data_IF_963333113421
#
_entry.id   IF_963333113421
#
_cell.length_a   1.000
_cell.length_b   1.000
_cell.length_c   1.000
_cell.angle_alpha   90.00
_cell.angle_beta   90.00
_cell.angle_gamma   90.00
#
_symmetry.space_group_name_H-M   'P 1'
#
loop_
_entity.id
_entity.type
_entity.pdbx_description
1 polymer ?
#
# COMPACT_ATOMS: atom_id res chain seq x y z
N UNK A 1 -29.85 -6.09 -13.77
CA UNK A 1 -29.95 -5.06 -12.42
C UNK A 1 -29.38 -3.87 -12.38
N UNK A 2 -30.26 -3.05 -13.21
CA UNK A 2 -29.67 -1.81 -13.52
C UNK A 2 -28.75 -0.61 -12.57
N UNK A 3 -27.77 -0.33 -12.99
CA UNK A 3 -26.93 0.32 -12.30
C UNK A 3 -27.70 1.88 -11.87
N UNK A 4 -28.08 2.46 -10.38
CA UNK A 4 -28.25 3.55 -10.71
C UNK A 4 -27.30 4.82 -10.78
N UNK A 5 -27.52 6.17 -10.87
CA UNK A 5 -26.49 6.75 -10.88
C UNK A 5 -25.38 6.85 -9.81
N UNK A 6 -24.41 6.70 -10.56
CA UNK A 6 -23.51 6.52 -9.03
C UNK A 6 -23.30 8.57 -8.73
N UNK A 7 -23.86 7.94 -7.08
CA UNK A 7 -23.29 9.53 -6.26
C UNK A 7 -21.71 9.64 -6.38
N UNK A 8 -21.53 10.87 -7.09
CA UNK A 8 -20.24 11.43 -7.13
C UNK A 8 -19.16 11.67 -5.46
N UNK A 9 -20.18 12.01 -4.83
CA UNK A 9 -19.76 12.42 -3.45
C UNK A 9 -19.93 10.69 -2.46
N UNK A 10 -18.58 10.52 -1.59
CA UNK A 10 -19.04 9.66 -0.75
C UNK A 10 -19.89 9.70 0.68
N UNK A 11 -20.84 8.73 0.57
CA UNK A 11 -21.71 8.66 1.46
C UNK A 11 -21.53 7.56 2.36
N UNK A 12 -21.36 7.54 3.27
CA UNK A 12 -21.26 6.24 4.14
C UNK A 12 -22.03 5.43 4.48
N UNK A 13 -22.23 3.94 4.63
CA UNK A 13 -23.50 3.17 5.17
C UNK A 13 -24.34 3.84 6.40
N UNK A 14 -24.96 3.77 6.16
CA UNK A 14 -26.03 4.35 7.91
C UNK A 14 -25.49 3.58 9.03
N UNK A 15 -25.68 2.30 8.89
CA UNK A 15 -24.44 1.79 9.51
C UNK A 15 -23.26 1.37 9.94
N UNK A 16 -22.19 2.12 9.17
CA UNK A 16 -20.74 2.29 9.65
C UNK A 16 -20.71 4.13 9.54
N UNK A 17 -21.06 4.95 10.06
CA UNK A 17 -21.06 5.84 10.31
C UNK A 17 -19.84 6.99 10.32
N UNK A 18 -19.01 6.14 11.56
CA UNK A 18 -17.40 6.52 11.90
C UNK A 18 -16.25 5.48 11.32
N UNK A 19 -15.60 6.79 11.19
CA UNK A 19 -14.17 6.31 10.60
C UNK A 19 -13.41 4.80 11.29
N UNK A 20 -13.59 4.52 12.59
CA UNK A 20 -12.97 3.32 13.44
C UNK A 20 -13.93 2.55 12.48
N UNK A 21 -15.43 2.70 12.53
CA UNK A 21 -15.92 1.70 12.25
C UNK A 21 -15.91 1.21 10.55
N UNK A 22 -16.01 2.08 9.84
CA UNK A 22 -15.64 1.85 8.32
C UNK A 22 -14.06 1.26 8.35
N UNK A 23 -13.38 1.66 9.19
CA UNK A 23 -11.84 0.74 8.90
C UNK A 23 -11.61 -0.60 9.66
N UNK A 24 -12.11 -1.06 10.57
CA UNK A 24 -12.42 -2.15 10.80
C UNK A 24 -13.32 -3.33 10.36
N UNK A 25 -14.46 -2.56 10.08
CA UNK A 25 -15.37 -3.48 8.74
C UNK A 25 -14.53 -3.89 7.77
N UNK A 26 -14.17 -3.05 7.20
CA UNK A 26 -12.90 -3.28 5.64
C UNK A 26 -11.74 -4.59 5.46
N UNK A 27 -11.43 -4.38 7.25
CA UNK A 27 -10.43 -5.24 7.35
C UNK A 27 -11.01 -6.53 7.58
N UNK A 28 -12.26 -6.47 8.57
CA UNK A 28 -12.79 -8.13 8.64
C UNK A 28 -14.25 -8.56 7.81
N UNK A 29 -14.29 -7.62 6.73
CA UNK A 29 -15.33 -8.36 5.99
C UNK A 29 -14.80 -9.16 4.68
N UNK A 30 -15.78 -10.49 4.56
CA UNK A 30 -15.59 -11.56 4.16
C UNK A 30 -15.26 -11.19 2.32
N UNK A 31 -14.68 -11.36 1.39
CA UNK A 31 -14.46 -11.19 0.50
C UNK A 31 -14.69 -12.62 -0.37
N UNK A 32 -15.20 -12.30 -1.33
CA UNK A 32 -15.18 -13.86 -2.46
C UNK A 32 -13.60 -14.07 -2.86
N UNK A 33 -13.24 -15.41 -2.78
CA UNK A 33 -11.75 -15.83 -3.24
C UNK A 33 -11.65 -15.27 -4.33
N UNK A 34 -10.52 -14.62 -5.00
CA UNK A 34 -10.37 -14.33 -6.04
C UNK A 34 -8.92 -15.40 -6.41
N UNK A 35 -9.15 -16.02 -7.69
CA UNK A 35 -7.92 -17.17 -7.92
C UNK A 35 -6.99 -16.69 -8.30
N UNK A 36 -5.54 -16.51 -7.38
CA UNK A 36 -4.12 -15.55 -7.97
C UNK A 36 -3.31 -16.75 -8.27
N UNK A 37 -2.17 -16.40 -9.41
CA UNK A 37 -0.96 -16.85 -9.92
C UNK A 37 -0.09 -16.58 -9.47
N UNK A 38 0.74 -16.86 -8.66
CA UNK A 38 2.03 -16.27 -8.21
C UNK A 38 3.29 -16.49 -9.60
N UNK A 39 4.27 -15.43 -9.56
CA UNK A 39 4.83 -14.60 -10.21
C UNK A 39 6.41 -14.16 -8.64
N UNK A 40 7.20 -15.29 -8.82
CA UNK A 40 8.45 -14.48 -8.63
C UNK A 40 9.32 -13.85 -9.02
N UNK A 41 9.95 -12.61 -8.91
CA UNK A 41 11.03 -11.53 -9.46
C UNK A 41 11.77 -11.14 -8.80
N UNK A 42 12.96 -12.04 -9.45
CA UNK A 42 14.00 -11.61 -8.28
C UNK A 42 14.78 -10.55 -8.40
N UNK A 43 15.70 -9.55 -7.26
CA UNK A 43 15.73 -8.21 -7.67
C UNK A 43 17.23 -8.05 -7.71
N UNK A 44 18.36 -7.56 -7.90
CA UNK A 44 19.20 -7.34 -7.97
C UNK A 44 20.54 -7.57 -6.90
N UNK A 45 19.65 -6.92 -6.16
CA UNK A 45 20.66 -7.14 -4.42
C UNK A 45 20.46 -9.06 -4.08
N UNK A 46 19.80 -9.71 -4.85
CA UNK A 46 19.48 -11.10 -5.35
C UNK A 46 18.26 -11.57 -3.65
N UNK A 47 17.67 -10.52 -3.28
CA UNK A 47 16.16 -10.85 -2.72
C UNK A 47 15.11 -11.38 -3.88
N UNK A 48 13.87 -10.93 -3.76
CA UNK A 48 12.59 -11.61 -4.00
C UNK A 48 11.58 -10.64 -3.94
N UNK A 49 10.56 -10.55 -4.92
CA UNK A 49 9.09 -9.57 -4.68
C UNK A 49 8.27 -11.50 -4.72
N UNK A 50 7.40 -11.58 -4.50
CA UNK A 50 6.26 -12.47 -5.24
C UNK A 50 5.15 -11.80 -5.89
N UNK A 51 5.21 -11.49 -6.71
CA UNK A 51 3.54 -10.88 -7.58
C UNK A 51 2.60 -11.74 -8.05
N UNK A 52 1.37 -11.27 -7.54
CA UNK A 52 0.05 -12.30 -7.30
C UNK A 52 -0.67 -11.91 -8.30
N UNK A 53 -0.63 -12.50 -9.74
CA UNK A 53 -1.67 -12.18 -10.74
C UNK A 53 -3.36 -12.80 -10.41
N UNK A 54 -3.90 -11.89 -10.77
CA UNK A 54 -5.75 -12.46 -10.48
C UNK A 54 -5.96 -13.68 -11.71
N UNK A 55 -6.29 -14.22 -11.61
CA UNK A 55 -6.58 -14.99 -12.87
C UNK A 55 -8.01 -15.14 -13.63
N UNK A 56 -8.23 -14.51 -14.43
CA UNK A 56 -9.58 -14.23 -15.09
C UNK A 56 -9.86 -15.49 -15.86
N UNK A 57 -10.85 -16.35 -15.79
CA UNK A 57 -11.15 -17.54 -16.63
C UNK A 57 -12.59 -17.51 -17.48
N UNK A 58 -13.06 -15.80 -17.65
CA UNK A 58 -14.30 -15.64 -17.92
C UNK A 58 -14.32 -14.51 -19.31
N UNK A 59 -12.97 -14.27 -19.58
CA UNK A 59 -12.98 -12.71 -20.30
C UNK A 59 -11.68 -12.92 -20.99
N UNK A 60 -11.49 -13.94 -21.77
CA UNK A 60 -10.16 -13.93 -22.68
C UNK A 60 -9.80 -13.06 -23.91
N UNK A 61 -11.21 -12.54 -24.27
CA UNK A 61 -11.77 -11.54 -25.57
C UNK A 61 -11.87 -10.08 -25.02
N UNK A 62 -11.48 -9.86 -23.91
CA UNK A 62 -11.57 -8.48 -23.85
C UNK A 62 -10.52 -7.94 -22.89
N UNK A 63 -9.07 -8.32 -23.27
CA UNK A 63 -8.04 -7.76 -22.70
C UNK A 63 -7.91 -6.46 -22.99
N UNK A 64 -7.88 -5.33 -21.82
CA UNK A 64 -7.18 -4.23 -22.08
C UNK A 64 -5.39 -4.26 -22.68
N UNK A 65 -5.37 -3.17 -22.94
CA UNK A 65 -3.73 -2.94 -23.04
C UNK A 65 -3.54 -2.16 -21.71
N UNK A 66 -3.89 -2.52 -20.50
CA UNK A 66 -3.93 -1.88 -19.39
C UNK A 66 -3.87 -3.37 -18.24
N UNK A 67 -2.16 -3.02 -17.58
CA UNK A 67 -2.42 -3.75 -16.43
C UNK A 67 -2.25 -3.02 -15.06
N UNK A 68 -3.03 -3.43 -14.12
CA UNK A 68 -2.89 -2.18 -12.97
C UNK A 68 -2.44 -3.31 -11.62
N UNK A 69 -1.26 -2.74 -11.18
CA UNK A 69 -0.26 -3.07 -10.29
C UNK A 69 -0.68 -2.45 -8.81
N UNK A 70 -0.96 -3.46 -7.68
CA UNK A 70 -1.46 -2.72 -6.54
C UNK A 70 -0.87 -2.98 -5.26
N UNK A 71 -0.49 -2.37 -4.83
CA UNK A 71 0.66 -2.60 -3.88
C UNK A 71 -0.38 -1.85 -2.29
N UNK A 72 -0.26 -3.04 -1.26
CA UNK A 72 -0.96 -3.11 -0.10
C UNK A 72 -0.07 -2.22 0.70
N UNK A 73 -1.00 -2.56 1.72
CA UNK A 73 -0.64 -1.35 3.02
C UNK A 73 0.04 -2.29 4.48
N UNK A 74 0.86 -1.43 5.35
CA UNK A 74 1.32 -1.86 6.27
C UNK A 74 0.74 -3.24 6.77
N UNK A 75 1.80 -4.73 6.99
CA UNK A 75 1.45 -5.66 7.34
C UNK A 75 0.43 -6.37 6.91
N UNK A 76 -0.38 -5.76 4.84
CA UNK A 76 -0.88 -6.52 4.35
C UNK A 76 -0.11 -7.43 3.40
N UNK A 77 -1.03 -7.99 2.35
CA UNK A 77 -0.46 -8.69 1.21
C UNK A 77 -0.95 -8.92 0.24
N UNK A 78 -1.10 -9.64 -0.96
CA UNK A 78 -2.03 -9.44 -2.06
C UNK A 78 -3.77 -10.39 -2.17
N UNK A 79 -3.33 -10.92 -0.76
CA UNK A 79 -4.80 -11.36 0.04
C UNK A 79 -5.50 -10.46 0.81
N UNK A 80 -5.15 -9.34 1.09
CA UNK A 80 -5.86 -8.48 1.81
C UNK A 80 -7.39 -8.00 1.37
N UNK A 81 -8.17 -7.69 2.32
CA UNK A 81 -9.65 -7.87 1.59
C UNK A 81 -9.53 -7.00 0.40
N UNK A 82 -9.01 -5.62 0.87
CA UNK A 82 -9.21 -4.91 -0.45
C UNK A 82 -8.31 -4.84 -1.68
N UNK A 83 -7.71 -5.94 -1.59
CA UNK A 83 -6.31 -6.20 -2.99
C UNK A 83 -7.38 -6.80 -3.55
N UNK A 84 -8.43 -7.46 -3.33
CA UNK A 84 -8.91 -8.73 -3.90
C UNK A 84 -10.15 -8.50 -4.23
N UNK A 85 -10.63 -7.48 -3.70
CA UNK A 85 -12.37 -6.46 -3.68
C UNK A 85 -11.52 -5.83 -5.32
N UNK A 86 -11.05 -5.39 -5.06
CA UNK A 86 -10.12 -4.52 -6.66
C UNK A 86 -9.61 -5.38 -7.38
N UNK A 87 -8.88 -6.46 -7.76
CA UNK A 87 -9.02 -7.65 -8.14
C UNK A 87 -10.72 -8.01 -9.07
N UNK A 88 -10.69 -8.53 -8.16
CA UNK A 88 -12.60 -9.05 -8.74
C UNK A 88 -13.06 -8.31 -9.44
N UNK A 89 -12.81 -6.82 -8.93
CA UNK A 89 -14.40 -5.60 -9.60
C UNK A 89 -13.19 -5.83 -11.29
N UNK A 90 -11.66 -5.24 -11.20
CA UNK A 90 -11.01 -5.31 -12.76
C UNK A 90 -10.77 -6.45 -13.17
N UNK A 91 -11.10 -8.02 -12.87
CA UNK A 91 -11.25 -8.95 -13.94
C UNK A 91 -12.65 -8.69 -14.34
N UNK A 92 -13.55 -8.40 -13.79
CA UNK A 92 -15.08 -8.43 -13.94
C UNK A 92 -14.88 -7.34 -15.01
N UNK A 93 -14.36 -6.41 -15.42
CA UNK A 93 -14.39 -5.35 -16.47
C UNK A 93 -13.18 -5.66 -17.61
N UNK A 94 -12.39 -6.80 -17.38
CA UNK A 94 -11.47 -7.33 -18.65
C UNK A 94 -10.06 -6.46 -18.21
N UNK A 95 -9.91 -6.51 -17.29
CA UNK A 95 -8.76 -5.55 -16.36
C UNK A 95 -7.95 -6.53 -16.10
N UNK A 96 -6.69 -6.86 -16.57
CA UNK A 96 -5.66 -7.45 -16.00
C UNK A 96 -4.96 -6.55 -14.85
N UNK A 97 -4.86 -7.39 -13.75
CA UNK A 97 -4.02 -6.90 -12.49
C UNK A 97 -3.33 -7.93 -11.53
N UNK A 98 -2.22 -6.92 -11.02
CA UNK A 98 -1.12 -7.61 -10.40
C UNK A 98 -0.97 -7.49 -8.97
N UNK A 99 -1.38 -7.94 -8.07
CA UNK A 99 -0.96 -7.26 -6.35
C UNK A 99 0.41 -7.64 -6.03
N UNK A 100 1.37 -6.82 -5.84
CA UNK A 100 2.86 -6.79 -5.17
C UNK A 100 2.66 -6.93 -3.54
N UNK A 101 3.24 -8.08 -3.49
CA UNK A 101 3.94 -8.52 -2.28
C UNK A 101 5.07 -7.67 -1.72
N UNK A 102 5.32 -6.80 -0.88
CA UNK A 102 6.65 -6.02 -0.25
C UNK A 102 7.33 -7.41 0.62
N UNK A 103 8.66 -7.32 0.69
CA UNK A 103 9.39 -8.44 0.85
C UNK A 103 9.16 -9.01 2.20
N UNK A 104 9.08 -10.35 2.49
CA UNK A 104 8.46 -10.88 2.96
C UNK A 104 6.79 -11.15 4.13
N UNK A 105 6.29 -10.75 2.84
CA UNK A 105 4.73 -10.20 2.74
C UNK A 105 3.64 -11.44 1.82
N UNK A 106 4.61 -12.51 1.09
CA UNK A 106 3.86 -13.03 0.08
C UNK A 106 3.86 -14.92 0.78
N UNK A 107 3.83 -14.94 1.98
CA UNK A 107 3.91 -15.71 2.66
C UNK A 107 5.17 -16.95 3.27
N UNK A 108 6.06 -16.20 2.06
CA UNK A 108 7.17 -17.11 2.15
C UNK A 108 8.58 -15.83 2.56
N UNK A 109 9.61 -16.16 3.87
CA UNK A 109 10.14 -15.27 4.10
C UNK A 109 11.31 -14.81 3.03
N UNK A 110 11.46 -13.53 2.95
CA UNK A 110 12.59 -12.98 1.47
C UNK A 110 14.12 -13.66 2.41
N UNK A 111 14.81 -13.29 1.03
CA UNK A 111 16.25 -13.70 1.41
C UNK A 111 17.12 -12.72 2.32
N UNK A 112 16.97 -11.28 2.51
CA UNK A 112 17.78 -10.51 3.04
C UNK A 112 17.08 -9.86 4.56
N UNK A 113 17.95 -9.59 5.33
CA UNK A 113 17.53 -9.19 6.80
C UNK A 113 16.55 -7.60 6.42
N UNK A 114 17.40 -7.12 5.09
CA UNK A 114 16.18 -6.11 4.65
C UNK A 114 15.02 -6.31 4.56
N UNK A 115 13.44 -5.49 4.98
CA UNK A 115 12.67 -5.79 5.17
C UNK A 115 12.13 -4.21 4.08
N UNK A 116 10.74 -5.00 4.12
CA UNK A 116 10.07 -3.32 3.30
C UNK A 116 9.41 -2.71 4.60
N UNK A 117 9.69 -0.74 3.81
CA UNK A 117 9.97 -0.18 4.55
C UNK A 117 8.36 1.22 3.80
N UNK A 118 8.31 2.33 4.18
CA UNK A 118 7.38 3.25 3.86
C UNK A 118 7.87 4.03 2.75
N UNK A 119 9.53 4.02 2.41
CA UNK A 119 10.25 4.52 1.49
C UNK A 119 11.02 3.70 0.20
N UNK A 120 10.41 2.21 0.55
CA UNK A 120 11.31 1.55 -0.38
C UNK A 120 10.48 1.64 -1.77
N UNK A 121 10.99 2.33 -2.53
CA UNK A 121 10.14 3.04 -3.94
C UNK A 121 11.41 2.61 -4.99
N UNK A 122 12.34 1.65 -4.85
CA UNK A 122 13.31 1.05 -5.42
C UNK A 122 12.85 -0.14 -6.02
N UNK A 123 12.39 -1.43 -4.99
CA UNK A 123 11.20 -1.81 -5.12
C UNK A 123 10.06 -2.11 -6.30
N UNK A 124 9.63 -0.86 -5.74
CA UNK A 124 8.40 -1.02 -7.20
C UNK A 124 9.02 -0.59 -8.45
N UNK A 125 10.05 0.52 -8.62
CA UNK A 125 11.15 0.23 -9.85
C UNK A 125 11.49 -0.85 -10.65
N UNK A 126 11.85 -1.73 -9.79
CA UNK A 126 12.56 -3.33 -10.16
C UNK A 126 11.20 -4.06 -10.33
N UNK A 127 10.37 -4.05 -9.47
CA UNK A 127 8.98 -5.07 -10.14
C UNK A 127 8.46 -4.12 -11.41
N UNK A 128 8.36 -3.00 -11.46
CA UNK A 128 8.06 -2.30 -12.87
C UNK A 128 8.66 -2.56 -13.83
N UNK A 129 9.81 -2.70 -13.76
CA UNK A 129 10.83 -2.96 -14.94
C UNK A 129 10.96 -4.06 -15.47
N UNK A 130 10.61 -5.36 -14.33
CA UNK A 130 10.40 -6.66 -15.06
C UNK A 130 8.93 -6.62 -15.60
N UNK A 131 7.94 -6.33 -15.18
CA UNK A 131 6.44 -6.37 -15.63
C UNK A 131 6.91 -5.81 -17.19
N UNK A 132 7.20 -4.53 -17.17
CA UNK A 132 7.41 -3.69 -18.22
C UNK A 132 8.13 -4.58 -19.24
N UNK A 133 9.23 -5.57 -19.20
CA UNK A 133 10.05 -6.23 -19.84
C UNK A 133 9.18 -7.21 -20.13
N UNK A 134 8.32 -8.10 -19.68
CA UNK A 134 7.62 -9.20 -19.98
C UNK A 134 6.57 -8.84 -20.82
N UNK A 135 5.73 -7.85 -20.88
CA UNK A 135 4.80 -6.97 -21.26
C UNK A 135 5.33 -5.50 -21.91
N UNK A 136 6.15 -5.80 -22.95
CA UNK A 136 6.38 -4.54 -23.64
C UNK A 136 5.62 -3.70 -24.52
N UNK A 137 4.11 -4.35 -25.09
CA UNK A 137 2.43 -3.74 -25.49
C UNK A 137 2.27 -3.50 -24.91
N UNK A 138 2.24 -3.44 -23.23
CA UNK A 138 1.17 -3.14 -22.43
C UNK A 138 1.43 -1.78 -21.36
N UNK A 139 0.43 -1.00 -21.27
CA UNK A 139 0.69 0.58 -20.42
C UNK A 139 0.35 -0.04 -18.98
N UNK A 140 0.64 0.67 -18.02
CA UNK A 140 0.48 0.49 -16.69
C UNK A 140 -0.52 1.13 -16.16
N UNK A 141 -0.82 1.08 -14.76
CA UNK A 141 -1.72 1.33 -13.76
C UNK A 141 -1.62 1.05 -12.62
N UNK A 142 -0.94 2.30 -11.38
CA UNK A 142 -0.54 1.68 -10.08
C UNK A 142 -1.92 2.55 -9.02
N UNK A 143 -2.05 0.97 -8.27
CA UNK A 143 -3.12 1.50 -6.62
C UNK A 143 -2.36 1.08 -5.39
N UNK A 144 -1.96 2.20 -4.70
CA UNK A 144 -1.39 2.17 -3.87
C UNK A 144 -2.64 2.05 -2.37
N UNK A 145 -2.52 1.44 -1.46
CA UNK A 145 -3.02 1.72 -0.46
C UNK A 145 -2.28 1.77 1.37
N UNK A 146 -3.21 2.85 1.73
CA UNK A 146 -2.07 3.35 3.65
C UNK A 146 -0.57 3.29 2.72
N UNK A 147 0.52 2.83 3.57
CA UNK A 147 1.33 2.67 3.45
C UNK A 147 2.40 2.71 1.86
N UNK A 148 1.13 1.47 0.94
CA UNK A 148 1.78 1.24 -0.68
C UNK A 148 1.07 2.74 -0.97
N UNK A 149 0.41 3.46 -1.03
CA UNK A 149 0.00 4.61 -1.49
C UNK A 149 1.42 5.41 -0.99
N UNK A 150 2.07 5.69 -0.11
CA UNK A 150 3.14 6.70 0.43
C UNK A 150 4.37 6.25 -0.43
N UNK A 151 4.60 4.43 -0.39
CA UNK A 151 5.43 4.10 -1.67
C UNK A 151 5.48 4.76 -3.10
N UNK A 152 4.23 4.63 -3.55
CA UNK A 152 3.65 5.07 -4.72
C UNK A 152 4.13 6.23 -5.19
N UNK A 153 3.72 7.01 -4.16
CA UNK A 153 3.43 8.18 -4.56
C UNK A 153 4.84 8.93 -4.49
N UNK A 154 6.12 7.97 -3.73
CA UNK A 154 6.72 8.39 -3.29
C UNK A 154 7.76 8.30 -4.85
N UNK A 155 7.56 7.27 -4.83
CA UNK A 155 8.59 6.34 -6.48
C UNK A 155 7.84 7.48 -7.48
N UNK A 156 6.53 7.90 -8.03
CA UNK A 156 6.24 8.33 -8.82
C UNK A 156 6.79 10.38 -9.05
N UNK A 157 7.33 10.98 -7.57
CA UNK A 157 7.93 11.90 -7.61
C UNK A 157 9.10 11.91 -7.72
N UNK A 158 10.05 10.75 -7.32
CA UNK A 158 11.01 9.95 -7.39
C UNK A 158 11.76 10.26 -9.04
N UNK A 159 10.64 9.96 -9.57
CA UNK A 159 10.79 9.30 -11.30
C UNK A 159 10.62 10.47 -12.15
N UNK A 160 11.45 10.28 -13.26
CA UNK A 160 11.20 11.77 -14.17
C UNK A 160 9.51 11.40 -14.74
N UNK A 161 8.85 10.57 -14.68
CA UNK A 161 8.18 10.23 -15.21
C UNK A 161 7.71 9.44 -16.46
N UNK A 162 6.88 8.28 -16.23
CA UNK A 162 7.18 7.44 -17.71
C UNK A 162 5.97 7.02 -18.43
N UNK A 163 6.55 7.03 -19.97
CA UNK A 163 5.07 7.10 -20.87
C UNK A 163 4.38 6.17 -20.57
N UNK A 164 4.55 4.69 -19.99
CA UNK A 164 3.77 3.57 -19.79
C UNK A 164 3.05 3.47 -19.10
N UNK A 165 3.48 4.65 -17.70
CA UNK A 165 2.42 4.58 -16.48
C UNK A 165 1.58 5.80 -16.75
N UNK A 166 0.38 4.79 -17.13
CA UNK A 166 -0.51 5.90 -17.11
C UNK A 166 -1.48 7.05 -16.55
N UNK A 167 -1.73 6.14 -15.53
CA UNK A 167 -2.75 6.31 -14.05
C UNK A 167 -2.33 6.17 -12.72
N UNK A 168 -2.43 6.98 -11.72
CA UNK A 168 -2.08 6.18 -10.56
C UNK A 168 -2.98 6.64 -9.47
N UNK A 169 -3.16 5.81 -8.04
CA UNK A 169 -4.41 6.01 -7.12
C UNK A 169 -3.48 6.14 -6.04
N UNK A 170 -3.87 6.79 -5.08
CA UNK A 170 -3.50 6.23 -3.55
C UNK A 170 -3.79 6.82 -2.37
N UNK A 171 -4.83 5.33 -1.65
CA UNK A 171 -5.96 5.62 -1.07
C UNK A 171 -5.07 5.93 0.23
N UNK A 172 -6.19 6.46 1.01
CA UNK A 172 -5.65 6.35 2.86
C UNK A 172 -4.54 7.07 3.03
N UNK A 173 -3.72 7.63 1.78
CA UNK A 173 -2.01 7.95 2.03
C UNK A 173 -1.71 8.07 3.25
N UNK A 174 -0.80 7.81 4.43
CA UNK A 174 0.35 8.38 5.28
C UNK A 174 1.06 9.27 4.67
N UNK A 175 1.12 10.32 4.06
CA UNK A 175 1.61 11.51 3.15
C UNK A 175 2.88 11.97 4.14
N UNK A 176 2.75 12.16 5.74
CA UNK A 176 3.62 12.42 6.75
C UNK A 176 3.85 11.14 7.45
N UNK A 177 4.57 10.50 7.18
CA UNK A 177 5.15 9.29 8.50
C UNK A 177 4.89 9.97 9.94
N UNK A 178 5.73 11.01 10.02
CA UNK A 178 6.00 11.76 11.80
C UNK A 178 4.65 11.87 12.06
N UNK A 179 3.78 12.62 11.63
CA UNK A 179 2.34 12.78 11.74
C UNK A 179 1.72 11.88 11.97
N UNK A 180 1.41 11.06 11.05
CA UNK A 180 0.87 9.73 11.57
C UNK A 180 1.45 8.62 12.60
N UNK A 181 2.53 8.59 12.56
CA UNK A 181 3.08 7.85 13.92
C UNK A 181 2.82 8.47 15.05
N UNK A 182 2.84 9.86 15.18
CA UNK A 182 2.23 10.71 16.14
C UNK A 182 0.55 10.34 16.74
N UNK A 183 0.31 10.31 15.97
CA UNK A 183 -1.46 10.09 16.08
C UNK A 183 -1.66 8.88 16.64
N UNK A 184 -0.81 8.25 16.22
CA UNK A 184 -0.63 6.56 16.56
C UNK A 184 -0.40 6.36 18.03
N UNK A 185 0.24 7.43 18.84
CA UNK A 185 0.43 7.74 20.21
C UNK A 185 -0.53 8.13 20.99
N UNK A 186 -1.94 8.23 20.45
CA UNK A 186 -2.68 9.00 21.22
C UNK A 186 -4.50 8.65 20.99
N UNK A 187 -5.42 8.57 21.70
CA UNK A 187 -6.61 8.22 21.71
C UNK A 187 -6.61 6.76 21.89
N UNK A 188 -7.57 6.79 20.49
CA UNK A 188 -8.05 5.40 20.03
C UNK A 188 -6.79 4.84 19.00
N UNK A 189 -6.21 5.48 18.69
CA UNK A 189 -4.60 5.61 17.50
C UNK A 189 -3.76 4.90 18.47
N UNK A 190 -3.65 4.40 19.62
CA UNK A 190 -2.81 3.66 20.39
C UNK A 190 -3.45 2.05 20.21
N UNK A 191 -4.49 1.72 19.89
CA UNK A 191 -4.89 0.45 19.64
C UNK A 191 -4.45 -0.10 18.04
N UNK A 192 -4.15 1.17 17.47
CA UNK A 192 -3.96 0.17 16.28
C UNK A 192 -2.33 0.25 16.16
N UNK A 193 -1.54 1.33 16.69
CA UNK A 193 -0.01 1.26 16.88
C UNK A 193 0.39 0.12 17.39
N UNK A 194 -0.51 -0.05 18.77
CA UNK A 194 0.26 -1.15 19.06
C UNK A 194 -0.19 -2.54 18.50
N UNK A 195 -1.11 -2.87 17.95
CA UNK A 195 -1.30 -3.81 16.79
C UNK A 195 -0.45 -3.73 15.66
N UNK A 196 0.06 -3.06 15.36
CA UNK A 196 0.81 -2.81 14.37
C UNK A 196 2.61 -3.34 14.68
N UNK A 197 2.87 -2.90 15.85
CA UNK A 197 4.08 -3.08 16.64
C UNK A 197 4.11 -4.50 16.55
N UNK A 198 2.92 -5.04 17.16
CA UNK A 198 2.89 -6.58 17.73
C UNK A 198 3.19 -7.25 16.46
N UNK A 199 2.52 -6.89 15.29
CA UNK A 199 2.93 -7.71 14.00
C UNK A 199 4.40 -7.17 13.61
N UNK A 200 4.82 -6.41 13.66
CA UNK A 200 6.38 -6.34 13.36
C UNK A 200 7.19 -6.76 13.97
N UNK A 201 7.03 -6.91 15.14
CA UNK A 201 7.98 -7.43 16.40
C UNK A 201 7.52 -9.27 16.02
N UNK A 202 6.53 -9.66 15.48
CA UNK A 202 6.47 -11.21 15.55
C UNK A 202 7.21 -11.15 14.01
N UNK A 203 6.81 -10.72 12.94
CA UNK A 203 7.68 -10.78 11.64
C UNK A 203 9.19 -10.62 11.26
N UNK A 204 9.70 -9.84 12.53
CA UNK A 204 10.92 -9.49 13.00
C UNK A 204 11.44 -11.22 13.37
N UNK A 205 10.95 -11.13 14.37
CA UNK A 205 10.94 -12.52 15.40
C UNK A 205 11.17 -13.58 14.23
N UNK A 206 10.14 -14.13 13.65
CA UNK A 206 9.82 -15.07 12.26
C UNK A 206 11.01 -15.01 11.01
N UNK A 207 11.28 -13.83 11.16
CA UNK A 207 12.41 -13.87 10.30
C UNK A 207 13.96 -14.02 10.73
N UNK A 208 14.11 -13.68 12.16
CA UNK A 208 15.22 -13.88 12.70
C UNK A 208 15.39 -15.30 12.72
N UNK A 209 14.36 -16.48 13.49
CA UNK A 209 14.47 -17.73 13.55
C UNK A 209 14.49 -18.43 11.94
N UNK A 210 13.59 -17.87 10.96
CA UNK A 210 13.84 -18.42 9.70
C UNK A 210 15.63 -18.50 9.44
N UNK A 211 16.48 -17.35 9.74
CA UNK A 211 18.11 -17.40 9.32
C UNK A 211 18.59 -18.33 9.98
N UNK A 212 18.08 -18.33 11.45
CA UNK A 212 18.52 -19.73 12.13
C UNK A 212 18.29 -20.85 11.78
N UNK A 213 17.34 -21.18 11.09
CA UNK A 213 17.10 -22.12 11.00
C UNK A 213 17.83 -22.63 8.72
N UNK A 214 17.82 -21.61 8.34
CA UNK A 214 18.54 -21.77 6.92
C UNK A 214 20.02 -21.35 7.20
N UNK A 215 20.48 -21.58 8.37
CA UNK A 215 21.91 -21.20 8.83
C UNK A 215 22.89 -20.05 8.13
N UNK A 216 21.99 -18.82 7.79
CA UNK A 216 22.00 -18.08 7.32
C UNK A 216 22.74 -16.90 8.18
N UNK A 217 24.18 -16.50 8.40
CA UNK A 217 24.98 -16.10 9.54
C UNK A 217 24.79 -14.85 9.27
N UNK A 218 25.32 -14.28 8.12
CA UNK A 218 25.61 -12.95 7.78
C UNK A 218 24.25 -12.58 7.79
N UNK A 219 22.99 -12.75 7.50
CA UNK A 219 21.50 -11.58 7.45
C UNK A 219 21.49 -12.17 9.12
N UNK A 220 21.60 -13.33 10.27
CA UNK A 220 21.19 -13.23 11.36
C UNK A 220 21.87 -12.67 11.50
N UNK A 221 23.27 -11.68 11.49
CA UNK A 221 23.93 -11.28 12.43
C UNK A 221 23.71 -9.44 12.13
N UNK A 222 23.23 -9.03 10.74
CA UNK A 222 22.74 -7.89 10.69
C UNK A 222 21.07 -7.65 11.52
N UNK A 223 20.84 -8.95 11.81
CA UNK A 223 19.17 -8.44 12.50
C UNK A 223 20.04 -8.56 14.18
N UNK A 224 20.82 -9.43 14.38
CA UNK A 224 21.51 -9.08 16.25
C UNK A 224 21.99 -8.17 16.36
N UNK A 225 22.54 -7.28 15.14
CA UNK A 225 23.29 -5.92 15.36
C UNK A 225 22.27 -4.71 15.84
N UNK A 226 20.61 -5.00 15.60
CA UNK A 226 19.74 -4.10 16.14
C UNK A 226 19.74 -4.44 17.86
N UNK A 227 20.24 -4.96 18.15
CA UNK A 227 20.60 -5.32 19.99
C UNK A 227 19.20 -5.58 20.25
N UNK A 228 18.78 -5.19 22.03
CA UNK A 228 18.03 -5.17 22.53
C UNK A 228 16.23 -4.45 22.09
N UNK A 229 15.80 -5.08 21.78
CA UNK A 229 14.46 -5.01 21.50
C UNK A 229 12.82 -4.89 22.33
N UNK A 230 13.20 -5.21 23.91
CA UNK A 230 12.32 -5.47 24.48
C UNK A 230 11.55 -3.84 25.16
N UNK A 231 10.29 -3.91 25.53
CA UNK A 231 10.08 -2.47 25.39
C UNK A 231 9.59 -1.69 24.28
N UNK A 232 9.68 -2.08 23.14
CA UNK A 232 8.80 -1.10 22.25
C UNK A 232 7.59 -1.42 21.62
N UNK A 233 6.84 -0.12 22.28
CA UNK A 233 5.31 -0.06 22.72
C UNK A 233 4.70 0.83 21.43
N UNK A 234 5.38 1.44 20.70
CA UNK A 234 4.84 2.81 19.28
C UNK A 234 5.47 2.86 18.13
N UNK A 235 5.35 2.61 17.03
CA UNK A 235 5.60 2.75 15.69
C UNK A 235 7.07 3.37 15.81
N UNK A 236 6.86 4.55 16.46
CA UNK A 236 8.41 5.40 16.18
C UNK A 236 9.42 4.87 17.11
N UNK A 237 9.09 3.67 17.91
CA UNK A 237 10.27 3.49 18.93
C UNK A 237 10.65 2.09 17.79
N UNK A 238 9.78 1.54 17.38
CA UNK A 238 10.09 0.40 16.33
C UNK A 238 11.01 0.95 14.81
N UNK A 239 10.64 2.06 14.37
CA UNK A 239 11.27 2.46 13.61
C UNK A 239 12.30 3.46 13.73
N UNK A 240 13.00 3.64 14.85
CA UNK A 240 13.68 4.36 15.52
C UNK A 240 14.55 3.23 16.07
N UNK A 241 14.69 1.78 16.29
CA UNK A 241 14.99 1.14 16.77
C UNK A 241 15.37 -0.50 15.72
N UNK A 242 14.77 -0.25 14.96
CA UNK A 242 14.45 -1.49 13.67
C UNK A 242 14.73 -1.00 12.58
N UNK A 243 13.75 -0.22 12.08
CA UNK A 243 13.08 0.30 10.59
C UNK A 243 14.75 1.16 10.22
N UNK A 244 14.95 2.19 11.22
CA UNK A 244 16.49 3.21 10.73
C UNK A 244 17.46 2.68 10.13
N UNK A 245 17.96 1.44 11.76
CA UNK A 245 19.27 0.65 11.30
C UNK A 245 18.86 -0.02 10.28
N UNK A 246 18.21 -0.68 10.02
CA UNK A 246 18.47 -1.71 9.56
C UNK A 246 18.44 -1.08 8.02
N UNK A 247 18.24 0.02 7.57
CA UNK A 247 18.27 0.33 5.76
C UNK A 247 18.80 1.92 5.83
N UNK A 248 19.79 1.93 6.92
CA UNK A 248 20.67 2.78 6.66
C UNK A 248 20.22 4.19 6.90
N UNK A 249 19.21 4.58 7.86
CA UNK A 249 18.80 5.99 8.00
C UNK A 249 19.54 6.04 9.10
N UNK A 250 19.60 6.98 9.79
CA UNK A 250 19.89 7.58 11.14
C UNK A 250 19.41 7.42 12.73
N UNK A 251 17.86 7.94 12.53
CA UNK A 251 17.02 7.50 13.38
C UNK A 251 15.45 7.64 12.57
N UNK A 252 14.30 7.37 13.60
CA UNK A 252 13.09 7.39 13.14
C UNK A 252 12.54 8.58 12.55
N UNK A 253 13.48 9.52 12.84
CA UNK A 253 13.01 10.74 12.31
C UNK A 253 13.68 11.08 10.55
N UNK A 254 14.76 11.03 10.75
CA UNK A 254 15.70 11.11 9.23
C UNK A 254 15.27 9.72 8.26
N UNK A 255 14.18 8.51 8.84
CA UNK A 255 13.56 8.16 8.12
C UNK A 255 12.49 8.57 7.69
N UNK A 256 11.33 9.50 8.42
CA UNK A 256 10.64 9.94 7.82
C UNK A 256 10.58 10.93 7.29
N UNK A 257 11.70 12.31 6.98
CA UNK A 257 11.78 12.66 6.44
C UNK A 257 11.84 12.38 4.95
N UNK A 258 13.13 11.28 4.58
CA UNK A 258 13.38 11.06 4.11
C UNK A 258 12.01 9.78 2.78
N UNK A 259 11.23 9.53 3.81
CA UNK A 259 10.39 8.58 3.25
C UNK A 259 9.12 8.67 3.15
N UNK A 260 8.55 10.33 3.34
CA UNK A 260 7.53 10.74 3.66
C UNK A 260 7.07 11.64 2.27
N UNK A 261 5.83 11.21 1.32
CA UNK A 261 5.97 11.29 -0.08
C UNK A 261 5.15 12.66 -0.10
N UNK A 262 4.76 13.06 1.20
CA UNK A 262 3.92 14.62 1.37
C UNK A 262 5.20 15.70 0.02
N UNK A 263 6.47 16.02 0.30
CA UNK A 263 7.64 16.98 0.04
C UNK A 263 7.67 16.59 -1.32
N UNK A 264 7.14 15.33 -2.08
CA UNK A 264 7.51 14.72 -3.79
C UNK A 264 6.09 14.79 -4.26
N UNK A 265 4.86 15.20 -3.93
CA UNK A 265 4.07 15.26 -4.69
C UNK A 265 3.83 16.74 -5.64
N UNK A 266 4.56 18.11 -5.57
CA UNK A 266 4.71 18.63 -6.58
C UNK A 266 5.59 18.14 -8.13
N UNK A 267 6.39 17.33 -7.84
CA UNK A 267 7.16 16.67 -8.86
C UNK A 267 6.40 15.83 -9.58
N UNK A 268 5.29 15.10 -9.27
CA UNK A 268 3.99 14.08 -10.07
C UNK A 268 3.97 14.62 -11.10
N UNK A 269 4.31 14.04 -12.22
CA UNK A 269 4.07 14.20 -14.10
C UNK A 269 2.42 13.29 -14.22
N UNK A 270 2.26 11.86 -13.33
CA UNK A 270 1.59 11.02 -13.68
C UNK A 270 0.26 11.22 -13.28
N UNK A 271 -1.30 11.50 -14.11
CA UNK A 271 -2.21 11.85 -13.61
C UNK A 271 -2.76 10.52 -12.72
N UNK A 272 -2.94 11.81 -11.20
CA UNK A 272 -2.85 10.89 -9.80
C UNK A 272 -4.09 11.09 -9.42
N UNK A 273 -4.79 10.02 -8.73
CA UNK A 273 -6.10 10.61 -7.95
C UNK A 273 -5.44 9.91 -6.67
N UNK A 274 -6.01 10.90 -5.45
CA UNK A 274 -5.76 10.47 -4.16
C UNK A 274 -6.89 10.23 -3.66
N UNK A 275 -7.40 9.60 -2.87
CA UNK A 275 -8.64 9.26 -2.02
C UNK A 275 -8.50 9.18 -0.37
N UNK A 276 -8.96 10.06 0.04
CA UNK A 276 -8.49 10.56 1.87
C UNK A 276 -10.02 10.42 2.47
N UNK A 277 -10.09 10.19 3.76
CA UNK A 277 -11.00 10.97 4.31
C UNK A 277 -10.73 11.69 5.68
N UNK A 278 -11.32 12.71 6.00
CA UNK A 278 -11.04 14.03 7.07
C UNK A 278 -10.96 13.28 8.50
N UNK A 279 -11.78 11.43 8.40
CA UNK A 279 -12.04 10.90 9.90
C UNK A 279 -11.39 9.80 9.64
N UNK A 280 -10.04 9.72 9.04
CA UNK A 280 -8.98 8.69 8.58
C UNK A 280 -8.55 8.52 10.41
N UNK A 281 -8.96 7.56 11.03
CA UNK A 281 -8.05 7.21 12.69
C UNK A 281 -6.21 7.09 12.31
N UNK A 282 -6.00 6.92 11.30
CA UNK A 282 -4.70 6.58 11.20
C UNK A 282 -3.70 7.63 10.31
N UNK A 283 -4.36 8.34 10.03
CA UNK A 283 -3.99 9.76 8.79
C UNK A 283 -4.73 11.30 9.27
N UNK A 284 -4.27 11.74 10.25
CA UNK A 284 -4.58 13.07 10.55
C UNK A 284 -5.06 13.98 9.55
N UNK A 285 -5.68 14.86 10.36
CA UNK A 285 -5.62 16.05 9.00
C UNK A 285 -4.61 16.89 8.65
N UNK A 286 -3.54 17.00 9.32
CA UNK A 286 -2.49 18.08 9.65
C UNK A 286 -1.47 16.71 8.31
N UNK A 287 -1.33 15.27 8.25
CA UNK A 287 -0.73 15.20 7.18
C UNK A 287 -1.24 14.83 6.14
N UNK A 288 -2.67 15.36 5.90
CA UNK A 288 -3.11 15.39 4.32
C UNK A 288 -2.57 16.62 3.53
N UNK A 289 -2.44 16.75 2.28
CA UNK A 289 -1.23 17.79 1.70
C UNK A 289 -2.81 18.56 1.27
N UNK A 290 -2.36 20.29 1.11
CA UNK A 290 -3.27 20.94 0.80
C UNK A 290 -2.85 21.46 -0.47
N UNK A 291 -4.08 21.38 -1.07
CA UNK A 291 -4.29 22.09 -2.37
C UNK A 291 -2.91 22.36 -3.49
N UNK A 292 -2.66 23.51 -3.20
CA UNK A 292 -1.10 24.32 -3.46
C UNK A 292 -0.38 23.69 -3.37
N UNK A 293 0.16 22.07 -2.70
CA UNK A 293 1.26 21.63 -2.81
C UNK A 293 0.96 19.99 -3.38
N UNK A 294 -0.03 20.27 -4.28
CA UNK A 294 0.11 19.25 -5.44
C UNK A 294 0.28 19.51 -6.67
N UNK A 295 0.66 18.93 -7.59
CA UNK A 295 1.07 18.75 -8.86
C UNK A 295 -0.38 18.83 -9.83
N UNK A 296 -0.52 19.79 -10.85
CA UNK A 296 -1.82 19.76 -11.52
C UNK A 296 -2.00 18.36 -11.82
N UNK A 297 -0.79 17.44 -12.36
CA UNK A 297 -1.71 16.12 -12.85
C UNK A 297 -2.35 15.13 -11.11
N UNK A 298 -2.70 15.98 -10.16
CA UNK A 298 -3.22 15.14 -9.11
C UNK A 298 -4.18 15.74 -8.72
N UNK A 299 -5.43 14.80 -8.59
CA UNK A 299 -6.95 15.26 -8.13
C UNK A 299 -6.98 14.76 -7.10
N UNK A 300 -6.82 15.41 -5.68
CA UNK A 300 -7.38 15.12 -4.51
C UNK A 300 -9.20 15.06 -3.88
N UNK A 301 -9.52 13.89 -4.12
CA UNK A 301 -11.11 13.44 -3.62
C UNK A 301 -10.98 13.28 -1.82
N UNK A 302 -11.39 14.08 -1.51
CA UNK A 302 -11.14 14.66 0.19
C UNK A 302 -12.59 14.28 0.72
N UNK A 303 -13.14 13.29 1.42
CA UNK A 303 -14.04 13.51 2.09
C UNK A 303 -14.49 13.55 3.23
N UNK A 304 -15.54 13.88 3.99
CA UNK A 304 -15.43 13.86 5.50
C UNK A 304 -15.63 12.91 6.22
N UNK A 305 -15.85 11.70 5.92
CA UNK A 305 -16.09 10.51 6.12
C UNK A 305 -15.45 9.33 5.36
N UNK A 306 -15.07 8.51 5.50
CA UNK A 306 -14.69 7.25 4.74
C UNK A 306 -13.70 6.14 5.60
N UNK A 307 -12.87 6.59 6.84
CA UNK A 307 -12.22 5.63 7.57
C UNK A 307 -11.13 5.61 6.88
N UNK A 308 -10.06 4.62 7.49
CA UNK A 308 -8.83 4.43 6.46
C UNK A 308 -9.45 2.92 5.91
N UNK A 309 -9.30 3.42 4.11
CA UNK A 309 -9.29 2.04 3.46
C UNK A 309 -11.10 1.67 3.59
N UNK A 310 -11.84 2.10 4.03
CA UNK A 310 -12.91 1.96 4.64
C UNK A 310 -13.94 2.31 3.46
N UNK A 311 -14.63 3.33 3.11
CA UNK A 311 -15.38 3.67 1.92
C UNK A 311 -16.12 2.81 2.13
N UNK A 312 -17.24 2.27 2.55
CA UNK A 312 -18.07 1.48 2.37
C UNK A 312 -19.35 2.18 2.26
N UNK A 313 -20.35 2.29 1.41
CA UNK A 313 -21.63 3.06 0.60
C UNK A 313 -22.65 1.84 0.88
N UNK A 314 -23.65 2.72 1.25
CA UNK A 314 -24.96 1.83 0.99
C UNK A 314 -25.10 0.45 1.92
N UNK A 315 -25.53 -0.90 0.95
CA UNK A 315 -25.28 -1.97 1.10
C UNK A 315 -23.96 -2.17 0.28
N UNK A 316 -22.98 -2.07 -0.74
CA UNK A 316 -22.46 -2.19 -1.42
C UNK A 316 -20.89 -2.07 -1.20
N UNK A 317 -19.94 -2.39 -0.72
CA UNK A 317 -18.76 -2.29 -0.19
C UNK A 317 -17.90 -1.90 -1.71
N UNK A 318 -18.40 -1.23 -2.66
CA UNK A 318 -17.57 -1.48 -3.87
C UNK A 318 -17.46 0.32 -4.10
N UNK A 319 -17.86 0.96 -3.56
CA UNK A 319 -18.00 2.25 -4.10
C UNK A 319 -16.21 2.86 -3.97
N UNK A 320 -15.28 2.44 -3.74
CA UNK A 320 -13.81 2.88 -3.56
C UNK A 320 -13.41 2.23 -4.81
N UNK A 321 -13.74 0.74 -5.13
CA UNK A 321 -13.09 0.03 -6.09
C UNK A 321 -13.96 0.68 -7.64
N UNK A 322 -14.70 1.14 -7.35
CA UNK A 322 -15.88 1.76 -8.60
C UNK A 322 -14.97 3.05 -8.69
N UNK A 323 -14.40 3.51 -8.08
CA UNK A 323 -14.37 4.89 -8.48
C UNK A 323 -12.29 4.80 -8.60
N UNK A 324 -12.07 4.05 -8.41
CA UNK A 324 -10.36 3.61 -8.88
C UNK A 324 -11.12 3.14 -10.55
N UNK A 325 -12.11 2.24 -10.63
CA UNK A 325 -11.65 1.37 -11.72
C UNK A 325 -12.50 2.73 -12.94
N UNK A 326 -13.05 3.73 -13.06
CA UNK A 326 -13.57 4.71 -13.41
C UNK A 326 -12.66 5.48 -13.71
N UNK A 327 -11.27 6.07 -12.80
CA UNK A 327 -10.57 6.57 -13.26
C UNK A 327 -9.43 6.12 -13.95
N UNK A 328 -9.45 4.52 -13.85
CA UNK A 328 -8.39 4.26 -15.13
C UNK A 328 -8.66 3.77 -16.10
N UNK A 329 -9.99 3.98 -16.64
CA UNK A 329 -10.26 3.88 -17.75
C UNK A 329 -10.68 5.08 -18.33
N UNK A 330 -10.49 5.80 -18.09
CA UNK A 330 -10.59 7.58 -18.63
C UNK A 330 -9.27 7.86 -18.73
#
# INVERSE_FOLDING_TARGET
MSSGPQKEEFEPAWWLPGGHSQTLYRKLSRLEKVRQVRQRIELRDGDFIDVDWATNIALVNKATDLIVVILHGLCGCSGSSYVLSLQRLLSENGVSSVAMNFRGCSGEMNRKARAYHSGISDDVEEVFSNLSCLHPEKNFAFVGYSLGGNVLLKWLGESSGNSRIKKAVAVSTPFSLAHCSRAMLQGLGRLYGRYFVRKLLADLSNKKLYFEKVDNLDQLSEINQLGELTGISSIWEFDDKVTAPLHGFKDAEDYYNQCSSIGLLDAIETQTLLVQSQNDPLVPALAIPSSEKLSPHINLKLSSKGGHVGFISGWSEQWLEQKILQFIQV
#
